data_IF_458004601415
#
_entry.id   IF_458004601415
#
_cell.length_a   1.000
_cell.length_b   1.000
_cell.length_c   1.000
_cell.angle_alpha   90.00
_cell.angle_beta   90.00
_cell.angle_gamma   90.00
#
_symmetry.space_group_name_H-M   'P 1'
#
loop_
_entity.id
_entity.type
_entity.pdbx_description
1 polymer ?
#
# COMPACT_ATOMS: atom_id res chain seq x y z
N UNK A 1 -16.23 -13.74 2.83
CA UNK A 1 -15.53 -13.22 3.84
C UNK A 1 -14.22 -13.20 3.79
N UNK A 2 -13.73 -12.17 3.90
CA UNK A 2 -12.47 -11.56 3.05
C UNK A 2 -11.22 -12.96 3.38
N UNK A 3 -10.27 -13.11 2.61
CA UNK A 3 -9.20 -13.60 2.90
C UNK A 3 -8.13 -13.28 3.21
N UNK A 4 -7.35 -13.39 3.86
CA UNK A 4 -5.72 -12.27 3.83
C UNK A 4 -4.94 -13.16 2.57
N UNK A 5 -4.53 -11.61 1.78
CA UNK A 5 -3.41 -11.94 0.53
C UNK A 5 -2.47 -11.69 0.78
N UNK A 6 -1.78 -10.63 1.58
CA UNK A 6 -0.82 -10.27 1.93
C UNK A 6 -0.84 -10.05 3.69
N UNK A 7 0.51 -10.05 4.50
CA UNK A 7 0.67 -9.51 5.49
C UNK A 7 2.13 -9.38 6.34
N UNK A 8 2.19 -8.49 6.82
CA UNK A 8 3.36 -8.81 7.95
C UNK A 8 3.45 -7.21 8.28
N UNK A 9 5.41 -7.26 8.79
CA UNK A 9 5.92 -5.89 9.66
C UNK A 9 6.94 -5.36 8.32
N UNK A 10 6.67 -4.32 7.54
CA UNK A 10 7.64 -3.73 6.90
C UNK A 10 8.40 -2.36 7.20
N UNK A 11 9.68 -3.30 7.26
CA UNK A 11 11.04 -2.34 7.61
C UNK A 11 11.39 -1.46 6.60
N UNK A 12 10.54 -0.15 6.58
CA UNK A 12 11.22 0.59 5.88
C UNK A 12 12.95 0.81 5.33
N UNK A 13 13.34 1.00 4.20
CA UNK A 13 14.53 1.57 3.53
C UNK A 13 14.99 2.57 2.86
N UNK A 14 13.85 3.20 2.63
CA UNK A 14 14.26 4.22 2.07
C UNK A 14 14.00 3.85 0.43
N UNK A 15 13.39 3.44 0.46
CA UNK A 15 13.03 2.41 -1.61
C UNK A 15 11.75 2.25 -1.36
N UNK A 16 10.52 2.20 -2.08
CA UNK A 16 9.52 2.01 -2.11
C UNK A 16 9.53 0.52 -2.45
N UNK A 17 8.73 0.13 -1.44
CA UNK A 17 8.94 -1.10 -0.90
C UNK A 17 7.27 -1.01 -1.03
N UNK A 18 7.01 -2.90 -1.78
CA UNK A 18 5.48 -3.63 -2.28
C UNK A 18 5.27 -4.07 -0.99
N UNK A 19 3.93 -3.82 -0.66
CA UNK A 19 3.12 -4.10 0.12
C UNK A 19 1.74 -5.22 -0.61
N UNK A 20 1.53 -5.14 -2.08
CA UNK A 20 0.60 -6.12 -2.49
C UNK A 20 1.24 -6.00 -4.16
N UNK A 21 1.20 -6.90 -4.78
CA UNK A 21 1.24 -6.99 -6.05
C UNK A 21 0.97 -8.32 -6.56
N UNK A 22 -0.56 -8.33 -7.05
CA UNK A 22 -1.62 -9.47 -7.78
C UNK A 22 -2.26 -9.23 -8.77
N UNK A 23 -2.25 -10.62 -9.36
CA UNK A 23 -2.59 -10.11 -10.81
C UNK A 23 -3.93 -11.59 -10.85
N UNK A 24 -4.57 -11.22 -9.90
CA UNK A 24 -6.20 -12.05 -10.39
C UNK A 24 -7.13 -10.85 -10.03
N UNK A 25 -8.62 -11.42 -10.80
CA UNK A 25 -9.56 -10.45 -10.70
C UNK A 25 -10.08 -10.16 -9.47
N UNK A 26 -10.23 -9.71 -8.60
CA UNK A 26 -10.66 -9.94 -7.27
C UNK A 26 -10.45 -7.81 -6.43
N UNK A 27 -11.48 -8.08 -5.56
CA UNK A 27 -11.14 -6.83 -4.41
C UNK A 27 -10.15 -7.13 -3.47
N UNK A 28 -9.31 -5.83 -3.28
CA UNK A 28 -8.94 -6.04 -2.37
C UNK A 28 -8.86 -5.07 -1.11
N UNK A 29 -8.55 -4.62 0.24
CA UNK A 29 -8.71 -4.05 0.90
C UNK A 29 -7.81 -4.04 2.43
N UNK A 30 -7.65 -3.31 3.08
CA UNK A 30 -6.54 -3.70 4.13
C UNK A 30 -6.36 -2.38 5.06
N UNK A 31 -5.14 -2.34 5.80
CA UNK A 31 -4.82 -1.70 6.90
C UNK A 31 -3.57 -1.62 6.39
N UNK A 32 -2.61 -0.45 6.59
CA UNK A 32 -1.01 -0.16 7.18
C UNK A 32 -1.65 0.75 8.46
N UNK A 33 -0.74 0.28 9.41
CA UNK A 33 -0.09 0.79 10.99
C UNK A 33 1.15 1.46 10.77
N UNK A 34 1.00 3.13 10.77
CA UNK A 34 1.60 3.76 10.69
C UNK A 34 2.09 4.94 12.28
N UNK A 35 1.76 3.61 13.60
CA UNK A 35 1.59 4.07 14.67
C UNK A 35 3.49 4.43 15.18
N UNK A 36 4.53 3.70 14.36
CA UNK A 36 5.68 3.68 14.67
C UNK A 36 6.33 5.47 13.99
N UNK A 37 5.86 5.90 13.18
CA UNK A 37 6.05 7.15 12.56
C UNK A 37 6.24 8.49 13.88
N UNK A 38 7.35 9.36 13.34
CA UNK A 38 7.82 10.12 14.83
C UNK A 38 8.23 11.45 13.72
N UNK A 39 8.66 12.70 14.70
CA UNK A 39 8.61 13.75 14.09
C UNK A 39 10.06 13.68 12.82
N UNK A 40 9.59 14.56 11.92
CA UNK A 40 10.58 14.24 10.35
C UNK A 40 10.62 12.94 9.54
N UNK A 41 9.42 12.16 10.19
CA UNK A 41 9.16 10.79 9.03
C UNK A 41 8.24 11.22 8.29
N UNK A 42 8.71 10.56 6.96
CA UNK A 42 7.59 11.54 5.31
C UNK A 42 7.26 9.47 5.04
N UNK A 43 6.32 9.21 5.46
CA UNK A 43 5.65 7.99 4.01
C UNK A 43 4.75 8.38 3.20
N UNK A 44 5.03 8.00 1.98
CA UNK A 44 4.30 8.05 0.65
C UNK A 44 3.55 6.20 0.51
N UNK A 45 2.40 6.20 0.25
CA UNK A 45 1.46 5.27 -0.19
C UNK A 45 1.37 5.35 -1.81
N UNK A 46 1.40 4.52 -2.72
CA UNK A 46 1.55 4.77 -3.68
C UNK A 46 0.30 3.38 -4.31
N UNK A 47 -0.47 3.31 -5.28
CA UNK A 47 -1.32 2.41 -5.47
C UNK A 47 -1.33 2.70 -7.33
N UNK A 48 -0.95 1.68 -7.47
CA UNK A 48 -1.03 1.53 -9.14
C UNK A 48 -1.94 -0.25 -9.95
N UNK A 49 -2.70 0.36 -10.82
CA UNK A 49 -3.77 -0.42 -11.44
C UNK A 49 -3.25 -0.79 -12.69
N UNK A 50 -3.65 -1.90 -13.17
CA UNK A 50 -3.53 -2.09 -14.84
C UNK A 50 -4.54 -2.67 -15.16
N UNK A 51 -5.00 -1.78 -15.61
CA UNK A 51 -6.87 -2.28 -16.44
C UNK A 51 -6.80 -2.59 -17.73
N UNK A 52 -7.80 -3.22 -18.31
CA UNK A 52 -8.22 -3.42 -20.03
C UNK A 52 -7.60 -4.76 -19.87
N UNK A 53 -8.23 -6.20 -20.63
CA UNK A 53 -7.87 -7.01 -20.74
C UNK A 53 -7.51 -7.03 -21.92
N UNK A 54 -7.69 -5.75 -23.19
CA UNK A 54 -7.05 -6.11 -24.63
C UNK A 54 -6.20 -5.14 -24.96
N UNK A 55 -5.47 -5.02 -25.85
CA UNK A 55 -4.34 -4.25 -26.30
C UNK A 55 -3.18 -3.83 -25.27
N UNK A 56 -3.00 -2.46 -25.04
CA UNK A 56 -2.12 -2.11 -24.41
C UNK A 56 -2.00 -1.38 -22.82
N UNK A 57 -1.92 -2.86 -22.21
CA UNK A 57 -2.57 -2.12 -20.79
C UNK A 57 -1.22 -1.85 -20.00
N UNK A 58 -1.06 -0.76 -19.31
CA UNK A 58 0.31 -0.53 -18.29
C UNK A 58 -0.25 -0.56 -17.12
N UNK A 59 1.03 -0.80 -16.32
CA UNK A 59 0.49 -0.37 -15.03
C UNK A 59 0.90 0.82 -14.35
N UNK A 60 -0.32 1.73 -14.08
CA UNK A 60 -0.33 2.85 -13.95
C UNK A 60 -0.26 3.82 -12.49
N UNK A 61 0.58 4.37 -12.30
CA UNK A 61 -0.45 4.84 -10.63
C UNK A 61 -1.17 5.91 -10.86
N UNK A 62 -2.39 6.05 -10.10
CA UNK A 62 -3.46 6.43 -9.56
C UNK A 62 -3.65 7.07 -8.23
N UNK A 63 -2.88 6.91 -7.98
CA UNK A 63 -3.33 7.48 -6.28
C UNK A 63 -1.96 6.97 -5.29
N UNK A 64 -1.51 8.32 -4.81
CA UNK A 64 -0.36 8.69 -4.24
C UNK A 64 -0.94 9.97 -2.60
N UNK A 65 -0.51 8.53 -1.50
CA UNK A 65 -0.69 9.18 0.07
C UNK A 65 0.17 9.56 0.43
N UNK A 66 0.34 11.35 1.06
CA UNK A 66 1.44 11.36 1.88
C UNK A 66 1.50 11.55 3.30
N UNK A 67 2.22 11.08 3.94
CA UNK A 67 2.05 11.35 5.51
C UNK A 67 3.32 12.04 6.37
N UNK A 68 3.08 12.77 6.84
CA UNK A 68 4.07 13.53 7.72
C UNK A 68 4.20 13.65 9.19
N UNK A 69 5.10 13.37 9.56
CA UNK A 69 5.40 13.02 11.05
C UNK A 69 4.54 12.12 12.07
N UNK A 70 4.95 12.21 13.43
CA UNK A 70 3.66 11.29 14.08
C UNK A 70 2.04 11.24 13.87
N UNK A 71 1.51 10.61 13.59
CA UNK A 71 0.41 10.34 12.94
C UNK A 71 -1.09 10.47 14.12
N UNK A 72 -2.26 11.04 14.44
CA UNK A 72 -3.02 11.17 15.34
C UNK A 72 -3.91 10.19 15.10
N UNK A 73 -3.95 10.05 14.02
CA UNK A 73 -4.56 8.63 13.41
C UNK A 73 -3.77 7.84 12.77
N UNK A 74 -3.10 6.62 13.75
CA UNK A 74 -2.41 5.83 12.50
C UNK A 74 -2.27 4.68 11.62
N UNK A 75 -4.21 4.36 11.93
CA UNK A 75 -4.30 2.89 10.86
C UNK A 75 -5.41 3.63 10.07
N UNK A 76 -4.21 3.30 8.95
CA UNK A 76 -4.76 3.82 7.49
C UNK A 76 -5.60 2.94 6.92
N UNK A 77 -6.52 3.29 7.01
CA UNK A 77 -7.61 2.00 5.88
C UNK A 77 -7.03 2.06 4.87
N UNK A 78 -7.52 1.16 3.77
CA UNK A 78 -7.73 0.87 2.56
C UNK A 78 -8.94 0.18 1.86
N UNK A 79 -9.89 1.25 1.31
CA UNK A 79 -10.96 0.97 0.95
C UNK A 79 -11.19 0.04 -0.13
N UNK A 80 -11.89 -1.03 -0.18
CA UNK A 80 -12.36 -2.09 -1.21
C UNK A 80 -11.73 -1.46 -2.77
N UNK A 81 -10.99 -1.92 -3.61
CA UNK A 81 -10.39 -1.70 -4.73
C UNK A 81 -10.31 -3.15 -5.97
N UNK A 82 -11.55 -2.44 -6.97
CA UNK A 82 -11.20 -3.67 -7.98
C UNK A 82 -9.69 -3.95 -8.70
N UNK A 83 -9.66 -5.29 -8.96
CA UNK A 83 -8.02 -5.09 -9.60
C UNK A 83 -8.70 -6.21 -10.65
N UNK A 84 -8.52 -5.65 -12.16
CA UNK A 84 -8.94 -5.84 -13.75
C UNK A 84 -7.56 -7.32 -14.05
N UNK A 85 -6.58 -6.66 -14.38
CA UNK A 85 -5.12 -7.19 -14.54
C UNK A 85 -4.47 -7.64 -13.40
N UNK A 86 -3.83 -6.13 -12.88
CA UNK A 86 -3.14 -6.24 -12.16
C UNK A 86 -3.39 -5.25 -10.88
N UNK A 87 -3.11 -5.10 -9.80
CA UNK A 87 -3.07 -3.88 -8.72
C UNK A 87 -1.65 -4.37 -7.84
N UNK A 88 -0.71 -2.93 -7.64
CA UNK A 88 0.13 -2.70 -6.73
C UNK A 88 -0.26 -1.50 -5.82
N UNK A 89 0.57 -2.07 -4.31
CA UNK A 89 0.32 -1.08 -3.23
C UNK A 89 1.72 -1.06 -3.32
N UNK A 90 2.24 0.16 -2.59
CA UNK A 90 3.72 0.13 -2.44
C UNK A 90 4.14 1.34 -1.22
N UNK A 91 4.75 1.26 0.09
CA UNK A 91 5.63 2.11 0.53
C UNK A 91 6.54 2.29 0.73
N UNK A 92 6.62 3.82 0.60
CA UNK A 92 8.35 4.54 0.95
C UNK A 92 8.16 5.36 2.16
N UNK A 93 9.50 5.34 2.93
CA UNK A 93 9.48 6.31 3.96
C UNK A 93 10.79 6.91 3.21
N UNK A 94 10.57 8.54 2.82
CA UNK A 94 11.36 8.72 2.06
C UNK A 94 12.65 9.94 2.85
N UNK A 95 11.99 9.83 4.47
CA UNK A 95 12.60 11.34 5.32
C UNK A 95 12.69 10.38 6.60
N UNK A 96 13.63 10.74 7.34
CA UNK A 96 13.10 10.06 8.80
C UNK A 96 14.14 9.05 9.23
N UNK A 97 13.97 8.20 10.30
CA UNK A 97 14.61 7.01 10.60
C UNK A 97 13.87 5.68 10.56
N UNK A 98 14.46 5.23 9.79
CA UNK A 98 13.33 3.79 9.20
C UNK A 98 12.96 3.34 9.99
N UNK A 99 11.26 2.86 9.70
CA UNK A 99 10.68 2.76 11.17
C UNK A 99 9.90 1.08 10.20
N UNK A 100 9.30 0.10 11.43
CA UNK A 100 8.77 -0.82 10.90
C UNK A 100 7.16 -0.48 10.85
N UNK A 101 6.24 -0.88 9.93
CA UNK A 101 5.70 -0.17 9.55
C UNK A 101 4.24 -2.00 9.22
N UNK A 102 3.18 -2.19 10.52
CA UNK A 102 2.59 -3.12 10.25
C UNK A 102 1.65 -3.33 9.22
N UNK A 103 0.66 -4.32 8.70
CA UNK A 103 -0.11 -4.29 7.13
C UNK A 103 -0.73 -5.62 6.77
N UNK A 104 -2.18 -5.63 6.66
CA UNK A 104 -2.75 -6.23 6.21
C UNK A 104 -3.60 -6.38 4.79
N UNK A 105 -3.50 -7.08 4.05
CA UNK A 105 -4.08 -6.69 3.02
C UNK A 105 -4.70 -8.01 2.52
N UNK A 106 -6.01 -7.61 2.55
CA UNK A 106 -7.38 -8.73 2.15
C UNK A 106 -7.93 -9.14 0.83
N UNK A 107 -8.50 -10.22 0.69
CA UNK A 107 -8.86 -10.37 -0.85
C UNK A 107 -10.41 -10.91 -1.12
N UNK A 108 -10.83 -10.67 -1.49
CA UNK A 108 -12.31 -11.47 -1.93
C UNK A 108 -13.05 -11.66 -3.29
#
# INVERSE_FOLDING_TARGET
MPTVNSQGDLTADGTEQQLLDDTTNKWFSGWIDLENMASSDTVIIRYYIKARSAGVATLSKWATDTYTNAQTNPMIFIAPLPSDIEIKITLQQTTGTNRVYPYKIYES
#
